data_IF_158600864748
#
_entry.id   IF_158600864748
#
_cell.length_a   1.000
_cell.length_b   1.000
_cell.length_c   1.000
_cell.angle_alpha   90.00
_cell.angle_beta   90.00
_cell.angle_gamma   90.00
#
_symmetry.space_group_name_H-M   'P 1'
#
loop_
_entity.id
_entity.type
_entity.pdbx_description
1 polymer ?
#
# COMPACT_ATOMS: atom_id res chain seq x y z
N UNK A 1 -17.13 -20.83 -8.84
CA UNK A 1 -16.59 -20.04 -9.72
C UNK A 1 -16.97 -18.66 -9.98
N UNK A 2 -16.86 -17.39 -9.69
CA UNK A 2 -16.98 -16.20 -10.32
C UNK A 2 -15.78 -15.69 -11.04
N UNK A 3 -16.64 -14.82 -11.76
CA UNK A 3 -16.07 -14.26 -13.01
C UNK A 3 -15.99 -12.74 -12.80
N UNK A 4 -14.99 -11.85 -13.02
CA UNK A 4 -14.64 -10.84 -13.17
C UNK A 4 -13.78 -9.76 -14.10
N UNK A 5 -13.61 -8.62 -14.29
CA UNK A 5 -12.67 -7.97 -15.35
C UNK A 5 -12.22 -6.24 -14.58
N UNK A 6 -10.93 -6.27 -15.30
CA UNK A 6 -10.52 -4.56 -15.30
C UNK A 6 -9.69 -4.05 -16.21
N UNK A 7 -10.16 -3.19 -16.67
CA UNK A 7 -9.06 -2.69 -17.88
C UNK A 7 -8.13 -1.40 -17.22
N UNK A 8 -7.46 -0.91 -18.22
CA UNK A 8 -6.74 0.23 -17.87
C UNK A 8 -6.35 0.87 -19.51
N UNK A 9 -5.86 1.75 -19.58
CA UNK A 9 -5.30 2.75 -20.76
C UNK A 9 -3.86 2.85 -20.29
N UNK A 10 -3.14 2.72 -21.26
CA UNK A 10 -1.82 3.29 -21.50
C UNK A 10 -1.63 3.96 -22.33
N UNK A 11 -0.72 5.04 -22.70
CA UNK A 11 -0.37 6.01 -23.95
C UNK A 11 1.25 5.02 -24.47
N UNK A 12 1.13 3.88 -24.22
CA UNK A 12 2.36 3.12 -25.00
C UNK A 12 1.84 2.55 -26.44
N UNK A 13 2.51 2.03 -27.25
CA UNK A 13 1.98 0.77 -28.29
C UNK A 13 1.64 -0.56 -27.50
N UNK A 14 1.16 -0.98 -28.17
CA UNK A 14 0.54 -2.59 -27.80
C UNK A 14 2.06 -3.61 -27.63
N UNK A 15 2.81 -3.30 -28.46
CA UNK A 15 4.16 -4.03 -28.12
C UNK A 15 4.58 -3.44 -26.73
N UNK A 16 4.62 -2.61 -26.61
CA UNK A 16 5.43 -2.28 -25.45
C UNK A 16 4.40 -2.48 -23.95
N UNK A 17 3.29 -2.65 -24.03
CA UNK A 17 2.61 -3.47 -23.10
C UNK A 17 2.52 -4.15 -22.76
N UNK A 18 2.60 -5.38 -24.19
CA UNK A 18 3.03 -6.59 -24.40
C UNK A 18 4.01 -7.16 -23.29
N UNK A 19 5.17 -6.59 -23.86
CA UNK A 19 6.35 -6.89 -23.22
C UNK A 19 6.47 -6.67 -21.43
N UNK A 20 5.73 -5.74 -21.07
CA UNK A 20 5.75 -5.32 -19.36
C UNK A 20 5.18 -6.75 -18.73
N UNK A 21 3.80 -6.89 -20.04
CA UNK A 21 2.88 -8.41 -19.25
C UNK A 21 3.62 -9.68 -18.93
N UNK A 22 4.82 -9.70 -19.87
CA UNK A 22 5.77 -10.73 -20.22
C UNK A 22 7.27 -10.84 -19.66
N UNK A 23 7.54 -9.80 -19.28
CA UNK A 23 8.82 -9.27 -18.84
C UNK A 23 9.27 -10.42 -17.20
N UNK A 24 10.65 -10.89 -17.41
CA UNK A 24 10.99 -11.46 -16.34
C UNK A 24 11.90 -10.43 -15.26
N UNK A 25 11.73 -9.02 -15.18
CA UNK A 25 12.06 -8.11 -14.43
C UNK A 25 10.81 -8.43 -13.21
N UNK A 26 11.75 -8.00 -12.08
CA UNK A 26 10.53 -7.90 -10.94
C UNK A 26 9.16 -6.66 -11.24
N UNK A 27 8.40 -7.14 -11.29
CA UNK A 27 6.94 -6.12 -11.31
C UNK A 27 6.59 -5.32 -10.32
N UNK A 28 7.15 -4.54 -9.90
CA UNK A 28 6.66 -3.37 -8.91
C UNK A 28 4.90 -3.56 -9.03
N UNK A 29 4.30 -3.46 -9.99
CA UNK A 29 2.58 -3.62 -10.20
C UNK A 29 2.29 -4.54 -9.84
N UNK A 30 2.63 -5.76 -9.91
CA UNK A 30 2.16 -7.08 -9.61
C UNK A 30 3.06 -7.54 -8.07
N UNK A 31 2.01 -7.20 -6.99
CA UNK A 31 2.83 -7.89 -6.19
C UNK A 31 4.73 -7.92 -5.10
N UNK A 32 5.08 -7.20 -6.73
CA UNK A 32 6.37 -7.43 -6.60
C UNK A 32 7.59 -8.32 -6.91
N UNK A 33 6.20 -9.64 -7.48
CA UNK A 33 7.20 -10.70 -7.89
C UNK A 33 7.67 -10.23 -8.95
N UNK A 34 8.75 -11.40 -9.27
CA UNK A 34 9.57 -11.63 -10.59
C UNK A 34 9.35 -13.26 -10.87
N UNK A 35 8.77 -13.06 -12.20
CA UNK A 35 8.61 -14.61 -13.09
C UNK A 35 9.82 -15.32 -13.48
N UNK A 36 9.78 -16.86 -13.05
CA UNK A 36 10.69 -17.54 -13.38
C UNK A 36 9.89 -18.56 -14.10
N UNK A 37 10.21 -18.83 -15.03
CA UNK A 37 10.02 -19.62 -16.63
C UNK A 37 9.67 -19.11 -17.87
N UNK A 38 9.09 -19.93 -18.52
CA UNK A 38 8.99 -19.15 -20.02
C UNK A 38 7.62 -18.98 -20.41
N UNK A 39 6.94 -18.06 -21.37
CA UNK A 39 5.33 -17.44 -21.26
C UNK A 39 5.42 -17.99 -22.90
N UNK A 40 5.64 -19.41 -22.81
CA UNK A 40 4.89 -20.45 -24.05
C UNK A 40 4.15 -21.31 -23.42
N UNK A 41 2.85 -21.79 -25.00
CA UNK A 41 2.35 -22.64 -24.16
C UNK A 41 2.27 -24.04 -23.70
N UNK A 42 1.68 -24.18 -22.22
CA UNK A 42 2.49 -25.23 -21.97
C UNK A 42 3.63 -25.14 -20.74
N UNK A 43 4.19 -24.09 -20.75
CA UNK A 43 4.94 -23.42 -19.83
C UNK A 43 4.45 -23.27 -18.56
N UNK A 44 5.59 -23.65 -17.44
CA UNK A 44 5.46 -23.10 -16.06
C UNK A 44 5.80 -22.07 -15.91
N UNK A 45 5.39 -21.15 -14.74
CA UNK A 45 5.63 -20.09 -14.40
C UNK A 45 5.81 -20.01 -13.16
N UNK A 46 7.11 -19.72 -12.26
CA UNK A 46 6.74 -19.71 -10.39
C UNK A 46 6.84 -18.31 -10.52
N UNK A 47 6.55 -17.49 -9.41
CA UNK A 47 6.25 -16.66 -9.40
C UNK A 47 6.80 -16.29 -8.44
N UNK A 48 7.98 -15.25 -8.02
CA UNK A 48 8.90 -15.27 -6.77
C UNK A 48 8.83 -14.16 -5.91
N UNK A 49 9.32 -14.05 -4.27
CA UNK A 49 8.88 -12.96 -3.90
C UNK A 49 10.82 -12.52 -3.64
N UNK A 50 10.98 -11.39 -2.58
CA UNK A 50 12.44 -10.71 -2.74
C UNK A 50 13.06 -12.10 -2.29
N UNK A 51 12.86 -12.50 -0.93
CA UNK A 51 13.46 -13.91 -0.45
C UNK A 51 13.21 -15.37 -1.46
N UNK A 52 12.88 -14.96 -2.78
CA UNK A 52 13.05 -16.37 -3.25
C UNK A 52 11.82 -17.32 -3.59
N UNK A 53 11.01 -17.13 -2.07
CA UNK A 53 10.22 -18.24 -2.16
C UNK A 53 8.82 -17.67 -3.39
N UNK A 54 7.82 -19.06 -3.66
CA UNK A 54 6.65 -18.99 -4.49
C UNK A 54 5.54 -18.21 -3.79
N UNK A 55 5.29 -17.04 -4.26
CA UNK A 55 4.47 -16.75 -3.81
C UNK A 55 2.72 -16.73 -4.87
N UNK A 56 3.37 -17.64 -6.36
CA UNK A 56 2.00 -17.75 -6.82
C UNK A 56 3.09 -18.87 -7.92
N UNK A 57 2.35 -19.96 -8.79
CA UNK A 57 2.53 -20.87 -9.98
C UNK A 57 1.84 -21.01 -10.74
N UNK A 58 1.61 -20.72 -11.84
CA UNK A 58 0.85 -20.59 -13.04
C UNK A 58 1.57 -21.62 -14.08
N UNK A 59 0.54 -21.99 -14.57
CA UNK A 59 0.55 -22.84 -16.21
C UNK A 59 -0.11 -21.69 -17.66
N UNK A 60 0.75 -21.81 -18.00
CA UNK A 60 0.52 -20.85 -19.36
C UNK A 60 -0.48 -21.68 -20.59
N UNK A 61 -1.38 -21.32 -20.56
CA UNK A 61 -2.75 -22.24 -21.16
C UNK A 61 -2.30 -21.90 -22.69
N UNK A 62 -2.77 -20.09 -22.80
CA UNK A 62 -2.42 -19.93 -24.06
C UNK A 62 -1.71 -18.68 -24.48
N UNK A 63 -0.90 -18.20 -25.39
CA UNK A 63 -0.19 -16.63 -26.07
C UNK A 63 -0.23 -16.71 -27.06
N UNK A 64 -0.95 -15.42 -27.14
CA UNK A 64 -0.81 -14.88 -28.64
C UNK A 64 -0.46 -13.64 -28.31
N UNK A 65 0.71 -13.59 -28.63
CA UNK A 65 1.72 -12.18 -28.75
C UNK A 65 1.07 -11.25 -29.99
N UNK A 66 0.95 -10.16 -29.73
CA UNK A 66 1.31 -9.42 -28.59
C UNK A 66 -0.37 -9.23 -27.72
N UNK A 67 -1.50 -9.99 -28.00
CA UNK A 67 -2.55 -9.54 -28.18
C UNK A 67 -3.20 -10.57 -26.65
N UNK A 68 -3.13 -11.49 -26.38
CA UNK A 68 -3.42 -12.32 -25.00
C UNK A 68 -2.75 -13.07 -24.58
N UNK A 69 -2.69 -13.42 -23.17
CA UNK A 69 -1.85 -14.73 -22.28
C UNK A 69 -3.02 -15.38 -21.28
N UNK A 70 -3.05 -16.32 -21.13
CA UNK A 70 -3.50 -17.17 -20.48
C UNK A 70 -3.28 -17.62 -19.12
N UNK A 71 -3.30 -17.77 -18.30
CA UNK A 71 -2.88 -18.22 -17.04
C UNK A 71 -3.68 -19.23 -16.26
N UNK A 72 -3.41 -20.29 -16.01
CA UNK A 72 -4.18 -21.48 -14.79
C UNK A 72 -3.12 -21.19 -13.75
N UNK A 73 -3.20 -20.68 -12.54
CA UNK A 73 -2.39 -20.34 -11.82
C UNK A 73 -3.68 -20.54 -10.27
N UNK A 74 -2.30 -20.76 -8.87
CA UNK A 74 -2.70 -20.84 -8.22
C UNK A 74 -1.80 -19.91 -7.31
N UNK A 75 -2.38 -19.39 -5.90
CA UNK A 75 -1.66 -18.78 -5.09
C UNK A 75 -1.49 -19.22 -4.04
N UNK A 76 0.23 -19.23 -3.69
CA UNK A 76 0.68 -19.29 -2.27
C UNK A 76 1.11 -18.94 -1.31
N UNK A 77 0.81 -17.72 -1.43
CA UNK A 77 1.40 -16.66 0.09
C UNK A 77 0.92 -16.56 0.84
N UNK A 78 -0.61 -17.54 1.18
CA UNK A 78 -1.46 -17.47 2.31
C UNK A 78 -2.32 -18.98 2.22
N UNK A 79 -1.95 -19.95 3.58
CA UNK A 79 -2.67 -21.33 3.18
C UNK A 79 -4.01 -20.79 2.44
N UNK A 80 -5.44 -20.17 2.87
CA UNK A 80 -6.42 -19.96 2.76
C UNK A 80 -6.57 -20.42 1.22
N UNK A 81 -5.35 -19.56 0.51
CA UNK A 81 -5.26 -19.44 -1.03
C UNK A 81 -4.98 -20.68 -1.93
N UNK A 82 -3.70 -21.04 -1.01
CA UNK A 82 -3.00 -22.22 -1.43
C UNK A 82 -4.18 -23.60 -1.43
N UNK A 83 -4.80 -23.76 -0.16
CA UNK A 83 -6.18 -24.50 -0.81
C UNK A 83 -6.84 -24.61 -1.43
N UNK A 84 -6.74 -23.66 -2.01
CA UNK A 84 -8.11 -22.98 -3.30
C UNK A 84 -7.67 -23.73 -4.56
N UNK A 85 -8.62 -24.45 -5.02
CA UNK A 85 -8.86 -25.07 -6.57
C UNK A 85 -7.97 -24.29 -7.83
N UNK A 86 -6.79 -24.18 -8.40
CA UNK A 86 -6.40 -23.50 -9.71
C UNK A 86 -7.42 -22.84 -10.54
N UNK A 87 -7.48 -21.19 -10.32
CA UNK A 87 -8.31 -20.13 -11.39
C UNK A 87 -7.07 -19.74 -12.32
N UNK A 88 -8.16 -19.23 -13.69
CA UNK A 88 -7.63 -18.74 -14.24
C UNK A 88 -7.42 -17.45 -14.74
N UNK A 89 -6.41 -16.93 -14.89
CA UNK A 89 -6.57 -15.14 -15.02
C UNK A 89 -5.67 -14.57 -16.49
N UNK A 90 -6.67 -14.27 -17.47
CA UNK A 90 -6.50 -13.79 -18.45
C UNK A 90 -5.97 -11.87 -18.68
N UNK A 91 -5.25 -12.02 -19.63
CA UNK A 91 -4.66 -10.74 -19.44
C UNK A 91 -4.94 -10.30 -21.49
N UNK A 92 -5.39 -9.58 -21.53
CA UNK A 92 -5.67 -9.30 -23.04
C UNK A 92 -5.08 -7.71 -23.44
N UNK A 93 -4.22 -7.72 -24.70
CA UNK A 93 -3.83 -6.31 -24.99
C UNK A 93 -4.36 -6.01 -26.48
N UNK A 94 -4.89 -4.47 -26.08
CA UNK A 94 -5.62 -4.10 -27.60
C UNK A 94 -5.00 -2.50 -27.78
N UNK A 95 -4.94 -2.54 -29.10
CA UNK A 95 -5.28 -0.86 -29.34
C UNK A 95 -6.35 0.05 -28.76
N UNK A 96 -6.04 0.81 -28.46
CA UNK A 96 -6.96 1.51 -28.13
C UNK A 96 -6.69 3.15 -28.82
N UNK A 97 -7.66 4.21 -28.85
CA UNK A 97 -7.68 5.71 -29.27
C UNK A 97 -6.17 6.46 -29.33
N UNK A 98 -5.87 6.33 -27.97
CA UNK A 98 -4.19 6.49 -28.03
C UNK A 98 -3.70 5.20 -26.91
N UNK A 99 -2.46 4.95 -27.52
CA UNK A 99 -2.05 3.94 -27.22
C UNK A 99 -2.63 2.62 -27.26
N UNK A 100 -2.55 2.18 -25.90
CA UNK A 100 -2.94 1.24 -25.91
C UNK A 100 -3.98 0.17 -24.56
N UNK A 101 -4.67 -0.53 -24.57
CA UNK A 101 -5.77 -1.02 -23.04
C UNK A 101 -5.17 -2.31 -23.04
N UNK A 102 -4.90 -2.46 -21.53
CA UNK A 102 -4.75 -3.74 -21.77
C UNK A 102 -5.96 -4.04 -19.83
N UNK A 103 -6.57 -5.33 -20.28
CA UNK A 103 -7.16 -5.97 -19.63
C UNK A 103 -6.91 -7.62 -18.85
N UNK A 104 -7.38 -7.14 -17.57
CA UNK A 104 -7.09 -7.93 -16.63
C UNK A 104 -8.73 -8.52 -16.43
N UNK A 105 -9.13 -10.61 -17.15
CA UNK A 105 -10.13 -11.18 -16.68
C UNK A 105 -9.77 -12.15 -15.20
N UNK A 106 -10.51 -12.89 -14.57
CA UNK A 106 -10.15 -13.61 -14.31
C UNK A 106 -11.65 -14.45 -14.26
N UNK A 107 -11.66 -16.41 -13.86
CA UNK A 107 -12.35 -17.16 -13.08
C UNK A 107 -11.88 -17.71 -12.05
N UNK A 108 -12.14 -17.47 -10.57
CA UNK A 108 -11.93 -18.11 -9.72
C UNK A 108 -12.67 -18.49 -9.04
N UNK A 109 -12.51 -19.30 -7.61
CA UNK A 109 -13.01 -19.33 -6.68
C UNK A 109 -13.48 -18.23 -5.72
N UNK A 110 -14.31 -18.39 -5.22
CA UNK A 110 -15.08 -16.92 -3.99
C UNK A 110 -14.32 -16.16 -3.16
N UNK A 111 -13.63 -16.70 -2.63
CA UNK A 111 -12.17 -15.82 -2.30
C UNK A 111 -11.39 -14.99 -3.00
N UNK A 112 -10.66 -16.12 -3.62
CA UNK A 112 -9.61 -15.64 -4.88
C UNK A 112 -10.22 -14.33 -5.70
N UNK A 113 -11.56 -14.51 -6.15
CA UNK A 113 -12.07 -13.77 -6.71
C UNK A 113 -12.55 -12.67 -5.46
N UNK A 114 -12.53 -12.26 -4.75
CA UNK A 114 -12.96 -11.54 -3.85
C UNK A 114 -11.05 -10.85 -3.47
N UNK A 115 -10.36 -11.06 -3.76
CA UNK A 115 -9.12 -10.62 -3.83
C UNK A 115 -8.49 -9.74 -5.29
N UNK A 116 -8.92 -10.47 -6.29
CA UNK A 116 -8.99 -10.07 -7.42
C UNK A 116 -9.87 -8.82 -7.71
N UNK A 117 -10.93 -8.96 -7.40
CA UNK A 117 -11.72 -8.09 -7.69
C UNK A 117 -10.89 -6.84 -6.59
N UNK A 118 -10.66 -6.89 -5.64
CA UNK A 118 -10.19 -6.16 -4.42
C UNK A 118 -8.71 -5.32 -5.32
N UNK A 119 -7.95 -6.11 -5.65
CA UNK A 119 -6.24 -5.86 -6.05
C UNK A 119 -6.20 -5.30 -7.89
N UNK A 120 -7.36 -5.87 -8.38
CA UNK A 120 -6.91 -6.09 -10.19
C UNK A 120 -6.95 -4.56 -10.85
N UNK A 121 -7.80 -3.40 -10.06
CA UNK A 121 -7.67 -1.95 -10.22
C UNK A 121 -6.05 -1.69 -10.20
N UNK A 122 -5.58 -1.44 -8.68
CA UNK A 122 -4.47 -1.55 -8.73
C UNK A 122 -3.33 -1.71 -9.05
N UNK A 123 -3.20 -3.47 -9.77
CA UNK A 123 -2.11 -3.78 -10.70
C UNK A 123 -2.20 -3.17 -11.55
N UNK A 124 -3.90 -2.72 -12.40
CA UNK A 124 -3.77 -2.20 -13.59
C UNK A 124 -3.13 -0.70 -13.73
N UNK A 125 -3.23 -0.30 -12.05
CA UNK A 125 -2.62 1.16 -12.28
C UNK A 125 -1.30 1.16 -11.88
N UNK A 126 -0.74 -0.10 -11.20
CA UNK A 126 0.95 0.20 -11.07
C UNK A 126 1.37 -0.40 -12.50
N UNK A 127 0.88 -1.12 -13.24
CA UNK A 127 1.43 -1.06 -14.97
C UNK A 127 1.55 -0.42 -15.21
N UNK A 128 0.07 1.17 -15.25
CA UNK A 128 0.18 2.06 -16.06
C UNK A 128 1.51 3.16 -15.43
N UNK A 129 1.86 3.25 -14.17
CA UNK A 129 2.68 4.15 -13.27
C UNK A 129 4.04 3.66 -14.18
N UNK A 130 4.76 2.06 -13.80
CA UNK A 130 5.59 1.72 -14.15
C UNK A 130 6.20 1.77 -15.46
N UNK A 131 5.07 1.91 -16.42
CA UNK A 131 5.12 1.72 -18.41
C UNK A 131 4.66 2.96 -19.08
N UNK A 132 3.97 4.10 -18.09
CA UNK A 132 2.92 4.77 -19.14
C UNK A 132 4.18 6.09 -18.91
N UNK A 133 5.10 6.64 -19.62
CA UNK A 133 5.66 8.15 -19.29
C UNK A 133 4.86 9.03 -19.40
N UNK A 134 3.27 9.46 -19.46
CA UNK A 134 2.33 10.05 -19.44
C UNK A 134 2.19 9.86 -17.96
N UNK A 135 1.78 9.05 -17.68
CA UNK A 135 1.52 8.57 -16.17
C UNK A 135 2.43 9.17 -14.78
N UNK A 136 4.08 8.49 -15.52
CA UNK A 136 4.75 9.11 -14.78
C UNK A 136 5.42 10.70 -15.07
N UNK A 137 5.03 11.47 -15.49
CA UNK A 137 5.58 12.65 -15.49
C UNK A 137 4.00 13.48 -15.04
N UNK A 138 2.97 13.00 -14.81
CA UNK A 138 1.65 13.46 -14.08
C UNK A 138 2.16 13.52 -12.63
N UNK A 139 2.67 12.37 -12.18
CA UNK A 139 3.15 11.86 -11.10
C UNK A 139 4.12 13.23 -10.44
N UNK A 140 5.19 13.38 -11.24
CA UNK A 140 6.44 13.30 -10.53
C UNK A 140 6.18 15.30 -10.93
N UNK A 141 4.91 15.60 -11.51
CA UNK A 141 4.70 17.14 -10.98
C UNK A 141 4.74 17.64 -9.92
N UNK A 142 5.11 18.22 -9.43
CA UNK A 142 5.15 19.07 -7.70
C UNK A 142 4.33 20.08 -8.06
N UNK A 143 3.07 20.61 -7.49
CA UNK A 143 2.23 21.30 -7.09
C UNK A 143 3.31 22.64 -6.46
N UNK A 144 2.70 24.03 -6.95
CA UNK A 144 3.17 24.91 -6.09
C UNK A 144 1.67 24.79 -4.76
N UNK A 145 2.56 24.32 -3.47
CA UNK A 145 1.22 24.40 -2.51
C UNK A 145 1.15 25.85 -1.91
N UNK A 146 -0.19 26.12 -1.35
CA UNK A 146 -0.67 27.10 -0.50
C UNK A 146 0.02 26.65 1.20
N UNK A 147 -1.25 27.26 1.86
CA UNK A 147 -0.80 26.62 3.07
C UNK A 147 -1.38 25.37 3.34
N UNK A 148 -0.58 24.88 4.08
CA UNK A 148 -1.30 23.47 4.64
C UNK A 148 -1.63 23.84 6.01
N UNK A 149 -2.97 22.90 6.16
CA UNK A 149 -3.69 23.12 7.20
C UNK A 149 -3.68 21.07 7.90
N UNK A 150 -3.72 21.22 9.28
CA UNK A 150 -3.91 19.44 10.08
C UNK A 150 -4.99 20.02 10.98
N UNK A 151 -5.81 18.52 10.49
CA UNK A 151 -6.87 18.87 11.39
C UNK A 151 -7.09 17.02 12.16
N UNK A 152 -7.70 16.53 13.01
CA UNK A 152 -8.01 15.58 13.62
C UNK A 152 -8.86 14.68 13.02
N UNK A 153 -8.65 13.40 12.68
CA UNK A 153 -9.62 12.73 12.16
C UNK A 153 -11.18 12.59 12.80
N UNK A 154 -12.43 13.33 12.71
CA UNK A 154 -13.46 13.00 12.91
C UNK A 154 -14.35 12.45 12.45
N UNK A 155 -15.76 11.48 12.94
CA UNK A 155 -16.51 10.96 11.92
C UNK A 155 -17.29 11.80 10.92
N UNK A 156 -17.08 13.15 11.21
CA UNK A 156 -17.90 14.33 9.60
C UNK A 156 -16.39 14.43 8.90
N UNK A 157 -15.29 13.62 9.03
CA UNK A 157 -13.85 13.53 7.89
C UNK A 157 -13.82 12.02 7.40
N UNK A 158 -14.59 11.00 7.80
CA UNK A 158 -14.71 9.90 6.92
C UNK A 158 -14.96 10.09 5.66
N UNK A 159 -15.19 10.52 5.03
CA UNK A 159 -15.42 11.16 3.74
C UNK A 159 -13.97 11.78 3.21
N UNK A 160 -13.22 12.19 3.77
CA UNK A 160 -11.95 13.41 3.31
C UNK A 160 -11.03 11.79 3.04
N UNK A 161 -11.15 11.23 4.49
CA UNK A 161 -9.87 10.25 4.42
C UNK A 161 -10.23 8.88 3.24
N UNK A 162 -11.59 8.55 2.90
CA UNK A 162 -12.06 7.40 2.10
C UNK A 162 -11.73 8.26 0.61
N UNK A 163 -11.71 9.19 0.43
CA UNK A 163 -11.38 10.11 -0.84
C UNK A 163 -9.80 10.76 -0.96
N UNK A 164 -9.17 10.50 0.38
CA UNK A 164 -7.45 10.26 0.21
C UNK A 164 -7.23 8.87 -0.03
N UNK A 165 -7.42 8.05 0.86
CA UNK A 165 -7.19 6.45 0.20
C UNK A 165 -7.85 6.35 -0.40
N UNK A 166 -8.42 5.82 -1.48
CA UNK A 166 -8.92 5.95 -2.47
C UNK A 166 -8.45 6.50 -4.01
N UNK A 167 -8.10 7.55 -3.75
CA UNK A 167 -7.55 7.84 -4.85
C UNK A 167 -6.03 8.80 -5.19
N UNK A 168 -5.45 9.40 -4.09
CA UNK A 168 -4.26 10.05 -3.84
C UNK A 168 -3.23 9.36 -2.83
N UNK A 169 -3.39 8.44 -1.92
CA UNK A 169 -2.63 8.11 -1.17
C UNK A 169 -1.56 7.02 -1.71
N UNK A 170 -1.62 6.36 -2.13
CA UNK A 170 -1.11 5.38 -3.10
C UNK A 170 -0.88 5.65 -4.50
N UNK A 171 -1.15 6.18 -5.08
CA UNK A 171 -1.20 6.81 -6.25
C UNK A 171 -0.24 6.29 -7.08
N UNK A 172 1.07 6.65 -6.94
CA UNK A 172 2.63 6.00 -6.97
C UNK A 172 3.15 4.74 -6.86
N UNK A 173 2.45 4.14 -6.05
CA UNK A 173 2.69 2.48 -5.22
C UNK A 173 0.98 1.96 -5.15
N UNK A 174 0.20 1.80 -6.15
CA UNK A 174 -1.03 1.37 -6.06
C UNK A 174 -0.59 -0.39 -5.05
N UNK A 175 0.10 -1.18 -5.30
CA UNK A 175 -0.02 -2.49 -4.48
C UNK A 175 0.18 -2.15 -2.89
N UNK A 176 0.15 -1.05 -2.08
CA UNK A 176 0.04 -1.01 -0.84
C UNK A 176 -1.26 -0.45 -0.71
N UNK A 177 -1.91 -0.09 -1.67
CA UNK A 177 -3.20 0.87 -1.28
C UNK A 177 -4.69 -0.20 -0.82
N UNK A 178 -4.33 -1.22 -0.69
CA UNK A 178 -4.98 -2.70 0.09
C UNK A 178 -5.28 -1.97 1.98
N UNK A 179 -4.10 -1.09 2.02
CA UNK A 179 -4.01 -1.94 3.41
C UNK A 179 -4.83 -0.21 4.21
N UNK A 180 -5.16 0.69 3.54
CA UNK A 180 -6.31 1.75 4.46
C UNK A 180 -5.47 2.00 5.78
N UNK A 181 -4.42 2.41 6.13
CA UNK A 181 -3.72 2.44 7.21
C UNK A 181 -4.26 1.28 8.35
N UNK A 182 -4.92 0.79 8.16
CA UNK A 182 -5.35 -0.67 9.03
C UNK A 182 -4.78 -1.75 9.72
N UNK A 183 -3.26 -1.49 9.17
CA UNK A 183 -1.99 -2.19 9.51
C UNK A 183 -1.78 -1.44 11.29
N UNK A 184 -1.65 -0.52 11.50
CA UNK A 184 -1.40 0.21 12.76
C UNK A 184 -2.53 -0.53 13.72
N UNK A 185 -3.93 -0.54 13.69
CA UNK A 185 -4.55 -1.28 14.45
C UNK A 185 -5.25 -2.38 14.29
N UNK A 186 -4.42 -3.36 13.50
CA UNK A 186 -5.07 -4.88 13.30
C UNK A 186 -5.04 -5.81 14.80
N UNK A 187 -5.89 -6.34 14.79
CA UNK A 187 -5.71 -7.93 15.79
C UNK A 187 -6.19 -8.97 15.16
N UNK A 188 -6.00 -9.30 14.16
CA UNK A 188 -5.86 -10.41 13.19
C UNK A 188 -4.36 -10.95 13.46
N UNK A 189 -4.33 -12.02 13.27
CA UNK A 189 -2.89 -12.90 13.11
C UNK A 189 -2.54 -12.43 11.57
N UNK A 190 -0.91 -13.27 11.34
CA UNK A 190 -0.39 -12.74 10.41
C UNK A 190 -1.31 -13.51 9.21
N UNK A 191 -1.76 -15.05 9.30
CA UNK A 191 -2.68 -15.32 8.23
C UNK A 191 -4.13 -14.83 8.32
N UNK A 192 -4.78 -14.31 9.13
CA UNK A 192 -6.13 -13.86 8.47
C UNK A 192 -5.55 -12.36 8.05
N UNK A 193 -4.74 -11.98 8.14
CA UNK A 193 -4.17 -10.39 8.00
C UNK A 193 -3.72 -10.44 6.21
N UNK A 194 -3.63 -11.55 5.89
CA UNK A 194 -2.94 -12.04 4.74
C UNK A 194 -4.24 -11.99 3.52
N UNK A 195 -5.04 -12.35 4.04
CA UNK A 195 -6.32 -12.62 3.03
C UNK A 195 -7.32 -11.80 3.25
N UNK A 196 -6.79 -10.44 4.26
CA UNK A 196 -8.00 -9.26 4.10
C UNK A 196 -7.98 -8.78 2.68
N UNK A 197 -8.69 -8.03 2.00
CA UNK A 197 -9.32 -7.13 1.23
C UNK A 197 -8.97 -5.42 1.13
N UNK A 198 -8.72 -4.63 0.57
CA UNK A 198 -8.90 -3.32 0.15
C UNK A 198 -10.15 -3.11 0.95
N UNK A 199 -11.08 -3.38 0.40
CA UNK A 199 -12.89 -3.72 0.99
C UNK A 199 -13.09 -3.69 2.19
N UNK A 200 -12.61 -4.77 2.94
CA UNK A 200 -12.69 -4.72 4.09
C UNK A 200 -11.62 -3.70 4.82
N UNK A 201 -10.57 -3.59 4.71
CA UNK A 201 -9.66 -2.78 5.46
C UNK A 201 -10.46 -1.34 4.88
N UNK A 202 -11.06 -0.90 4.07
CA UNK A 202 -11.40 0.75 4.04
C UNK A 202 -12.77 0.44 4.92
N UNK A 203 -13.44 -0.55 4.98
CA UNK A 203 -14.66 -0.85 5.63
C UNK A 203 -14.30 -0.82 7.15
N UNK A 204 -13.65 -0.96 7.82
CA UNK A 204 -13.27 -1.73 8.86
C UNK A 204 -12.83 -0.51 9.51
N UNK A 205 -11.81 0.55 9.05
CA UNK A 205 -11.03 1.80 9.55
C UNK A 205 -12.13 3.20 9.03
N UNK A 206 -13.17 3.16 8.33
CA UNK A 206 -14.41 4.00 8.03
C UNK A 206 -15.14 3.66 9.65
N UNK A 207 -15.80 2.33 9.98
CA UNK A 207 -16.51 2.48 11.26
C UNK A 207 -15.68 3.19 12.30
N UNK A 208 -14.22 2.63 12.44
CA UNK A 208 -13.05 3.02 13.43
C UNK A 208 -13.60 3.99 13.73
N UNK A 209 -13.37 4.91 12.22
CA UNK A 209 -13.12 6.33 12.64
C UNK A 209 -14.69 6.77 13.01
N UNK A 210 -15.32 6.39 12.43
CA UNK A 210 -16.85 6.73 12.91
C UNK A 210 -17.41 6.66 14.26
N UNK A 211 -16.50 5.48 14.79
CA UNK A 211 -16.97 5.11 16.37
C UNK A 211 -15.91 5.89 17.27
N UNK A 212 -15.10 6.78 16.57
CA UNK A 212 -14.22 7.29 17.48
C UNK A 212 -13.31 6.59 17.84
N UNK A 213 -12.48 5.25 17.72
CA UNK A 213 -11.38 4.67 17.99
C UNK A 213 -10.08 4.64 17.47
N UNK A 214 -9.98 5.66 16.38
CA UNK A 214 -8.83 5.83 15.58
C UNK A 214 -8.57 7.38 16.10
N UNK A 215 -7.27 7.66 16.19
CA UNK A 215 -6.57 8.73 16.47
C UNK A 215 -5.65 9.19 15.58
N UNK A 216 -5.86 9.49 14.24
CA UNK A 216 -5.07 10.31 13.54
C UNK A 216 -5.13 11.67 12.91
N UNK A 217 -4.26 11.70 11.84
CA UNK A 217 -4.73 13.27 11.59
C UNK A 217 -4.80 13.33 10.04
N UNK A 218 -5.36 14.45 9.19
CA UNK A 218 -5.28 14.67 7.50
C UNK A 218 -4.50 16.38 8.07
N UNK A 219 -3.60 16.53 6.75
CA UNK A 219 -3.32 17.63 6.21
C UNK A 219 -4.17 17.87 5.00
N UNK A 220 -4.72 19.02 4.39
CA UNK A 220 -4.79 19.18 3.58
C UNK A 220 -4.02 20.60 2.82
N UNK A 221 -4.01 20.78 2.14
CA UNK A 221 -3.92 22.15 0.78
C UNK A 221 -4.74 21.84 0.27
N UNK A 222 -5.69 23.68 -0.02
CA UNK A 222 -6.46 24.01 -0.64
C UNK A 222 -7.48 23.36 -0.78
N UNK A 223 -7.89 22.92 0.50
CA UNK A 223 -9.24 22.01 0.97
C UNK A 223 -9.38 20.37 0.77
N UNK A 224 -8.30 20.24 0.05
CA UNK A 224 -7.75 18.49 -0.44
C UNK A 224 -7.28 18.06 0.64
N UNK A 225 -7.74 16.83 0.74
CA UNK A 225 -6.53 15.55 1.95
C UNK A 225 -5.55 15.44 0.88
N UNK A 226 -4.39 15.33 1.09
CA UNK A 226 -3.07 15.43 0.87
C UNK A 226 -2.29 14.98 1.75
N UNK A 227 -2.15 14.19 2.61
CA UNK A 227 -1.43 13.56 3.83
C UNK A 227 -2.38 12.96 5.08
N UNK A 228 -1.88 11.73 5.69
CA UNK A 228 -1.78 11.34 6.95
C UNK A 228 -1.45 10.96 7.63
N UNK A 229 -1.44 11.18 9.05
CA UNK A 229 -0.70 10.52 10.07
C UNK A 229 -1.48 9.97 11.28
N UNK A 230 -1.16 8.35 11.27
CA UNK A 230 -1.82 7.45 12.41
C UNK A 230 -0.98 7.63 13.74
N UNK A 231 -1.15 8.22 14.86
CA UNK A 231 -0.63 8.33 16.05
C UNK A 231 -1.76 8.07 17.27
N UNK A 232 -0.95 8.08 18.21
CA UNK A 232 -1.96 7.50 19.56
C UNK A 232 -1.02 6.91 20.75
N UNK A 233 -2.24 6.74 21.61
CA UNK A 233 -0.93 5.85 23.04
C UNK A 233 -0.43 4.38 22.43
N UNK A 234 0.47 4.04 22.75
CA UNK A 234 0.91 2.70 22.22
C UNK A 234 0.41 1.27 22.25
N UNK A 235 -0.38 1.58 23.45
CA UNK A 235 -0.63 0.62 23.64
C UNK A 235 -2.61 0.50 23.33
N UNK A 236 -2.96 1.03 22.34
CA UNK A 236 -4.07 1.32 21.60
C UNK A 236 -3.60 0.81 20.15
N UNK A 237 -2.30 0.88 19.50
CA UNK A 237 -1.74 0.50 18.09
C UNK A 237 -1.39 -0.84 18.59
N UNK A 238 -2.59 -1.91 18.26
CA UNK A 238 -2.09 -3.18 18.49
C UNK A 238 -1.19 -3.70 17.42
N UNK A 239 -1.87 -2.98 16.21
CA UNK A 239 -0.29 -4.09 15.04
C UNK A 239 0.89 -3.17 14.89
N UNK A 240 1.20 -2.22 15.94
CA UNK A 240 2.64 -1.64 16.28
C UNK A 240 2.94 -2.61 17.70
N UNK A 241 2.26 -3.10 18.61
CA UNK A 241 2.24 -3.68 19.17
C UNK A 241 2.72 -5.09 19.60
N UNK A 242 2.16 -5.57 18.50
CA UNK A 242 2.48 -6.91 17.59
C UNK A 242 3.53 -6.76 17.02
N UNK A 243 3.89 -5.72 15.54
CA UNK A 243 5.08 -5.64 15.31
C UNK A 243 6.23 -5.59 15.53
N UNK A 244 6.56 -4.99 16.86
CA UNK A 244 8.08 -4.52 18.00
C UNK A 244 7.97 -5.48 19.21
N UNK A 245 6.56 -6.33 18.90
CA UNK A 245 7.07 -7.41 20.07
C UNK A 245 6.82 -6.73 21.84
N UNK A 246 6.17 -5.27 21.53
CA UNK A 246 5.89 -4.40 22.74
C UNK A 246 5.50 -5.16 23.89
N UNK A 247 6.03 -4.52 25.17
CA UNK A 247 5.04 -4.99 26.44
C UNK A 247 4.19 -4.37 26.77
N UNK A 248 3.25 -4.29 27.28
CA UNK A 248 2.00 -3.29 27.74
C UNK A 248 2.37 -2.48 28.39
N UNK A 249 2.92 -3.17 29.98
CA UNK A 249 3.18 -2.58 30.91
C UNK A 249 4.19 -1.20 30.91
N UNK A 250 5.26 -1.80 30.00
CA UNK A 250 6.70 -1.02 29.35
C UNK A 250 5.99 0.74 28.56
N UNK A 251 4.64 0.14 27.81
CA UNK A 251 4.16 1.45 27.02
C UNK A 251 3.20 2.35 27.53
N UNK A 252 3.40 2.00 29.26
CA UNK A 252 2.13 2.56 29.76
C UNK A 252 2.65 4.80 29.88
N UNK A 253 1.86 5.56 29.17
CA UNK A 253 2.14 6.78 28.91
C UNK A 253 2.97 6.91 28.00
N UNK A 254 3.43 5.84 26.88
CA UNK A 254 4.45 6.48 26.04
C UNK A 254 2.96 6.16 24.82
N UNK A 255 3.47 7.55 23.94
CA UNK A 255 2.22 7.51 22.66
C UNK A 255 3.38 7.50 20.94
N UNK A 256 2.91 6.27 20.62
CA UNK A 256 3.27 6.41 19.00
C UNK A 256 2.94 7.24 17.93
N UNK A 257 4.06 7.62 16.63
CA UNK A 257 3.66 7.68 15.43
C UNK A 257 4.46 7.29 14.95
N UNK A 258 2.65 5.89 14.39
CA UNK A 258 3.00 5.37 13.41
C UNK A 258 3.01 4.61 12.55
N UNK A 259 2.61 5.85 11.49
CA UNK A 259 2.44 5.88 9.54
C UNK A 259 2.09 7.25 9.57
N UNK A 260 3.11 7.35 8.55
CA UNK A 260 2.41 8.77 7.57
C UNK A 260 2.24 7.93 5.95
N UNK A 261 1.34 8.56 5.10
CA UNK A 261 1.04 8.70 3.88
C UNK A 261 0.65 9.95 3.32
N UNK A 262 2.07 10.11 2.28
CA UNK A 262 1.49 12.00 1.96
C UNK A 262 1.36 11.79 0.19
N UNK A 263 0.31 12.05 -0.47
CA UNK A 263 0.44 11.91 -1.75
C UNK A 263 1.42 12.35 -2.54
N UNK A 264 1.98 11.77 -3.33
CA UNK A 264 3.12 11.93 -3.82
C UNK A 264 3.78 13.59 -4.90
N UNK A 265 2.75 13.91 -5.14
CA UNK A 265 2.93 15.46 -5.41
C UNK A 265 3.11 16.44 -4.41
N UNK A 266 3.19 15.87 -3.49
CA UNK A 266 2.75 16.65 -1.88
C UNK A 266 3.80 16.60 -1.08
N UNK A 267 5.20 15.81 -1.46
CA UNK A 267 6.23 15.12 -0.54
C UNK A 267 7.18 16.05 -1.13
N UNK A 268 7.77 16.26 -0.11
CA UNK A 268 9.18 17.49 0.00
C UNK A 268 8.69 18.71 0.50
N UNK A 269 7.40 19.26 0.34
CA UNK A 269 6.69 20.36 0.78
C UNK A 269 6.46 20.45 2.40
N UNK A 270 7.04 19.66 3.28
CA UNK A 270 7.03 19.85 4.38
C UNK A 270 5.81 19.00 5.16
N UNK A 271 4.84 18.57 4.34
CA UNK A 271 3.72 18.29 5.24
C UNK A 271 3.40 16.79 6.22
N UNK A 272 4.79 16.06 6.05
CA UNK A 272 5.18 15.47 7.19
C UNK A 272 5.71 15.62 8.68
N UNK A 273 5.96 16.90 8.25
CA UNK A 273 6.93 17.46 9.18
C UNK A 273 5.99 18.12 10.07
N UNK A 274 4.58 18.91 9.71
CA UNK A 274 3.85 19.45 9.96
C UNK A 274 2.34 18.92 10.78
N UNK A 275 2.88 17.33 9.84
CA UNK A 275 1.33 15.92 10.79
C UNK A 275 2.79 15.49 12.25
N UNK A 276 3.85 15.86 12.40
CA UNK A 276 4.47 15.13 13.26
C UNK A 276 4.83 16.56 14.38
N UNK A 277 4.44 17.38 14.09
CA UNK A 277 4.48 18.56 14.86
C UNK A 277 3.10 18.61 15.84
N UNK A 278 1.79 18.19 14.66
CA UNK A 278 0.39 18.45 14.96
C UNK A 278 0.49 17.16 15.94
N UNK A 279 1.03 15.64 15.68
CA UNK A 279 0.91 14.71 16.43
C UNK A 279 1.33 15.08 17.95
N UNK A 280 2.61 15.24 17.93
CA UNK A 280 3.47 15.59 18.95
C UNK A 280 2.63 16.35 20.04
N UNK A 281 1.70 17.58 19.43
CA UNK A 281 1.36 18.91 20.48
C UNK A 281 0.18 18.15 21.07
N UNK A 282 -0.37 17.09 20.00
CA UNK A 282 -1.82 16.38 20.54
C UNK A 282 -1.50 15.45 21.39
N UNK A 283 -0.61 14.49 21.39
CA UNK A 283 0.06 14.04 22.59
C UNK A 283 0.28 14.20 23.67
N UNK A 284 0.90 15.53 23.72
CA UNK A 284 1.41 16.20 24.99
C UNK A 284 -0.17 16.48 25.98
N UNK A 285 -0.78 16.95 24.98
CA UNK A 285 -2.20 17.67 25.23
C UNK A 285 -3.18 16.57 26.00
N UNK A 286 -2.54 15.31 26.05
CA UNK A 286 -3.48 14.06 26.10
C UNK A 286 -2.63 13.71 27.31
N UNK A 287 -1.54 14.03 28.03
CA UNK A 287 -0.31 13.87 29.02
C UNK A 287 0.52 12.37 28.83
N UNK A 288 0.47 12.81 27.73
CA UNK A 288 1.62 11.64 27.53
C UNK A 288 2.83 11.98 26.86
N UNK A 289 3.76 11.66 28.23
CA UNK A 289 5.19 11.92 28.21
C UNK A 289 6.36 11.76 27.59
N UNK A 290 6.17 10.38 26.72
CA UNK A 290 7.29 9.99 26.08
C UNK A 290 6.44 9.69 24.17
N UNK A 291 7.20 10.63 23.51
CA UNK A 291 6.41 9.79 21.84
C UNK A 291 7.84 9.06 21.75
N UNK A 292 7.54 7.72 20.87
CA UNK A 292 7.50 7.11 19.97
C UNK A 292 7.71 6.49 18.77
N UNK A 293 8.45 6.54 18.14
CA UNK A 293 8.70 6.58 16.22
C UNK A 293 9.40 4.98 15.91
N UNK A 294 9.12 4.70 15.04
CA UNK A 294 10.07 3.61 13.94
C UNK A 294 10.59 3.38 13.01
N UNK A 295 11.53 4.88 12.43
CA UNK A 295 12.31 4.94 11.70
C UNK A 295 12.82 3.64 10.94
N UNK A 296 12.48 3.11 9.41
CA UNK A 296 13.52 2.29 8.49
C UNK A 296 15.12 2.34 8.72
N UNK A 297 16.12 1.52 9.20
CA UNK A 297 17.59 1.38 9.14
C UNK A 297 17.75 1.97 7.39
N UNK A 298 17.21 1.14 6.26
CA UNK A 298 17.36 1.08 5.01
C UNK A 298 16.21 1.60 4.50
N UNK A 299 16.15 2.97 3.44
CA UNK A 299 15.26 2.99 2.29
C UNK A 299 15.38 2.13 1.17
N UNK A 300 14.70 1.36 0.94
CA UNK A 300 14.35 0.60 -0.30
C UNK A 300 13.24 1.56 -1.15
N UNK A 301 12.62 2.22 -0.72
CA UNK A 301 11.66 3.02 -2.10
C UNK A 301 11.19 4.15 -0.94
N UNK A 302 10.79 4.94 -1.77
CA UNK A 302 9.78 6.14 -0.99
C UNK A 302 8.89 5.60 -0.15
N UNK A 303 8.29 5.07 -0.78
CA UNK A 303 6.65 4.38 -0.13
C UNK A 303 7.27 3.43 1.12
N UNK A 304 8.42 2.29 1.63
CA UNK A 304 8.89 2.05 2.47
C UNK A 304 9.26 2.92 3.81
N UNK A 305 9.67 4.09 3.53
CA UNK A 305 9.44 5.37 4.50
C UNK A 305 7.89 5.76 5.21
N UNK A 306 7.07 4.93 5.08
CA UNK A 306 5.91 5.04 5.84
C UNK A 306 5.81 5.17 7.39
N UNK A 307 7.23 5.05 7.74
CA UNK A 307 7.20 5.24 9.33
C UNK A 307 7.47 6.41 9.37
N UNK A 308 8.10 7.38 8.71
CA UNK A 308 8.93 8.57 8.49
C UNK A 308 10.73 8.45 8.23
N UNK A 309 11.07 9.80 7.58
CA UNK A 309 12.82 9.17 7.71
C UNK A 309 13.45 9.72 9.11
N UNK A 310 14.28 8.97 9.44
CA UNK A 310 14.87 9.11 10.84
C UNK A 310 15.65 10.75 11.18
N UNK A 311 15.89 11.60 9.83
CA UNK A 311 16.18 12.72 9.83
C UNK A 311 15.20 13.59 10.54
N UNK A 312 13.84 13.49 10.04
CA UNK A 312 13.22 13.91 10.15
C UNK A 312 12.66 13.77 11.93
N UNK A 313 12.71 12.48 12.57
CA UNK A 313 12.85 12.57 13.60
C UNK A 313 13.67 13.29 14.42
N UNK A 314 15.30 12.84 13.88
CA UNK A 314 16.04 13.41 14.78
C UNK A 314 16.19 15.46 14.87
N UNK A 315 15.70 16.13 13.87
CA UNK A 315 15.53 17.38 13.68
C UNK A 315 14.33 17.73 14.29
N UNK A 316 13.27 16.83 15.12
CA UNK A 316 12.16 17.17 15.48
C UNK A 316 12.86 17.05 17.16
N UNK A 317 13.83 16.81 17.15
CA UNK A 317 14.85 16.42 18.89
C UNK A 317 14.33 15.20 19.37
N UNK A 318 14.13 13.54 18.56
CA UNK A 318 13.65 12.45 18.64
C UNK A 318 15.43 12.05 19.23
N UNK A 319 15.58 10.97 19.75
CA UNK A 319 17.02 10.44 20.17
C UNK A 319 16.95 9.23 19.72
N UNK A 320 17.76 8.40 19.51
CA UNK A 320 17.77 6.84 19.24
C UNK A 320 17.40 6.03 20.50
N UNK A 321 16.36 5.14 20.70
CA UNK A 321 16.18 4.11 22.27
C UNK A 321 16.87 2.72 21.60
N UNK A 322 16.31 2.23 20.94
CA UNK A 322 16.74 0.70 20.73
C UNK A 322 16.42 0.11 19.06
N UNK A 323 17.11 -0.80 18.46
CA UNK A 323 16.93 -1.24 17.18
C UNK A 323 16.32 -2.47 17.11
N UNK A 324 15.72 -3.17 16.23
CA UNK A 324 15.44 -3.98 15.77
C UNK A 324 16.58 -4.39 14.48
N UNK A 325 16.19 -5.16 13.84
CA UNK A 325 16.91 -5.63 12.60
C UNK A 325 16.81 -4.93 11.49
N UNK A 326 15.29 -4.12 11.24
CA UNK A 326 15.07 -3.09 10.14
C UNK A 326 14.49 -1.74 10.10
N UNK A 327 15.02 -1.62 11.88
CA UNK A 327 14.34 -0.02 12.27
C UNK A 327 15.00 0.22 13.86
N UNK A 328 15.55 1.54 13.32
CA UNK A 328 15.47 2.52 14.61
C UNK A 328 14.66 2.92 15.19
N UNK A 329 14.13 2.44 16.40
CA UNK A 329 13.52 3.14 17.43
C UNK A 329 14.07 3.89 18.20
N UNK A 330 13.40 5.58 17.77
CA UNK A 330 13.62 7.04 18.55
C UNK A 330 12.53 6.92 19.67
N UNK A 331 12.79 8.14 20.75
CA UNK A 331 12.08 8.72 21.72
C UNK A 331 12.60 9.85 21.89
N UNK A 332 10.94 10.62 22.41
CA UNK A 332 11.56 12.40 22.63
C UNK A 332 10.35 12.29 23.91
N UNK A 333 10.79 12.96 24.84
CA UNK A 333 10.30 13.34 25.96
C UNK A 333 9.64 14.72 25.37
N UNK A 334 8.20 14.78 25.89
CA UNK A 334 7.34 16.05 25.61
C UNK A 334 6.72 16.91 26.35
#
# INVERSE_FOLDING_TARGET
MKTGSRDVQLDVPVKAAWAALVSPKRRRWYYRLTAKGEFVKGGSIRWEDDAGNAAEVSEVLAVEAPKRLELRTNFLFAPAFAKQPPHTITWDVARAKKGSRVSMSWKAPEIVAGLLEAEAGNFLRGLRLEHDPTAQAEIARKPEIGEISVHDVTPDRVADYQSFFDHDAFRDYPGWQSCYCMETHRTQTDEEWAVRTAADNRRDMSKAIGDRQVTALLAYVDGRPVGWCNYGETTRLNGVMHRFGLNAAEQQGVGSVACFVIAAPYRGHGVATQLLDSALDRLRSRGVKVAEAYPVKELKSPQSNYRGPLSMYLAAGFQPHRETERHIIVRKTL
#
